data_IF_033180481804
#
_entry.id   IF_033180481804
#
_cell.length_a   1.000
_cell.length_b   1.000
_cell.length_c   1.000
_cell.angle_alpha   90.00
_cell.angle_beta   90.00
_cell.angle_gamma   90.00
#
_symmetry.space_group_name_H-M   'P 1'
#
loop_
_entity.id
_entity.type
_entity.pdbx_description
1 polymer ?
#
# COMPACT_ATOMS: atom_id res chain seq x y z
N UNK A 1 -10.54 16.71 0.68
CA UNK A 1 -11.24 15.73 0.12
C UNK A 1 -10.62 14.15 0.09
N UNK A 2 -10.80 13.41 0.48
CA UNK A 2 -10.21 12.15 0.51
C UNK A 2 -10.00 11.69 -0.63
N UNK A 3 -8.87 11.16 -1.06
CA UNK A 3 -8.30 10.45 -2.10
C UNK A 3 -8.13 9.24 -2.37
N UNK A 4 -8.83 8.42 -2.56
CA UNK A 4 -8.48 6.75 -2.02
C UNK A 4 -7.05 6.46 -3.37
N UNK A 5 -6.30 5.67 -2.84
CA UNK A 5 -5.32 4.92 -3.82
C UNK A 5 -5.56 3.57 -3.50
N UNK A 6 -5.27 3.06 -4.63
CA UNK A 6 -5.31 1.79 -5.35
C UNK A 6 -4.26 1.23 -6.30
N UNK A 7 -3.75 0.10 -6.04
CA UNK A 7 -2.99 -0.84 -6.47
C UNK A 7 -3.05 -1.09 -7.98
N UNK A 8 -2.19 -1.48 -8.74
CA UNK A 8 -2.46 -2.10 -10.31
C UNK A 8 -3.33 -3.41 -10.61
N UNK A 9 -3.68 -3.81 -9.75
CA UNK A 9 -4.68 -5.08 -9.48
C UNK A 9 -6.03 -4.35 -9.41
N UNK A 10 -6.66 -2.98 -9.18
CA UNK A 10 -7.54 -2.39 -9.11
C UNK A 10 -7.67 -1.62 -10.46
N UNK A 11 -7.32 -2.04 -11.43
CA UNK A 11 -7.53 -1.67 -12.75
C UNK A 11 -8.50 -2.41 -13.60
N UNK A 12 -9.58 -1.63 -12.84
CA UNK A 12 -11.11 -2.73 -13.96
C UNK A 12 -12.01 -1.36 -14.41
N UNK A 13 -12.49 -1.44 -15.30
CA UNK A 13 -13.94 -0.52 -15.60
C UNK A 13 -14.69 -0.85 -14.66
N UNK A 14 -15.11 -2.05 -14.24
CA UNK A 14 -16.10 -2.18 -12.87
C UNK A 14 -16.28 -1.12 -11.74
N UNK A 15 -14.62 -1.21 -11.47
CA UNK A 15 -14.43 -0.48 -10.15
C UNK A 15 -14.47 0.92 -10.42
N UNK A 16 -13.90 1.42 -11.83
CA UNK A 16 -13.65 2.68 -12.50
C UNK A 16 -15.21 3.16 -11.66
N UNK A 17 -16.07 2.45 -12.62
CA UNK A 17 -17.22 3.05 -12.97
C UNK A 17 -17.97 3.16 -11.54
N UNK A 18 -17.98 2.11 -11.04
CA UNK A 18 -18.55 2.68 -9.14
C UNK A 18 -17.87 3.55 -8.65
N UNK A 19 -16.40 4.14 -8.34
CA UNK A 19 -15.57 5.13 -8.33
C UNK A 19 -15.95 6.47 -8.45
N UNK A 20 -16.21 6.12 -9.99
CA UNK A 20 -16.48 7.76 -10.68
C UNK A 20 -17.66 8.78 -9.70
N UNK A 21 -18.93 8.06 -9.24
CA UNK A 21 -19.99 8.04 -8.49
C UNK A 21 -19.79 8.46 -7.35
N UNK A 22 -18.66 8.24 -6.73
CA UNK A 22 -18.51 7.86 -5.12
C UNK A 22 -18.02 8.92 -4.58
N UNK A 23 -16.28 8.60 -4.98
CA UNK A 23 -14.92 8.89 -4.37
C UNK A 23 -13.74 9.43 -5.51
N UNK A 24 -12.97 10.32 -5.27
CA UNK A 24 -11.68 10.56 -5.83
C UNK A 24 -10.41 9.78 -5.61
N UNK A 25 -10.38 9.29 -6.59
CA UNK A 25 -9.53 7.73 -6.60
C UNK A 25 -8.33 7.98 -7.43
N UNK A 26 -7.23 7.38 -7.08
CA UNK A 26 -5.84 7.43 -8.10
C UNK A 26 -5.48 6.10 -8.18
N UNK A 27 -5.76 5.30 -9.36
CA UNK A 27 -5.39 3.70 -9.70
C UNK A 27 -4.33 3.62 -10.36
N UNK A 28 -2.97 2.79 -10.02
CA UNK A 28 -2.26 2.74 -11.21
C UNK A 28 -2.33 1.66 -11.80
N UNK A 29 -1.94 2.40 -13.15
CA UNK A 29 -2.08 1.71 -13.92
C UNK A 29 -1.12 0.52 -14.93
N UNK A 30 -1.16 -0.55 -14.81
CA UNK A 30 -0.56 -1.45 -15.44
C UNK A 30 0.31 -1.35 -17.36
N UNK A 31 0.96 -1.10 -17.86
CA UNK A 31 1.82 -0.71 -18.55
C UNK A 31 1.66 -1.87 -19.52
N UNK A 32 0.35 -1.52 -20.17
CA UNK A 32 -0.30 -2.71 -21.30
C UNK A 32 0.72 -1.86 -22.65
N UNK A 33 0.26 -2.09 -23.76
CA UNK A 33 0.59 -1.63 -25.02
C UNK A 33 0.64 -0.31 -25.63
N UNK A 34 -1.04 -0.01 -25.25
CA UNK A 34 -1.37 1.14 -25.32
C UNK A 34 -0.43 2.35 -24.41
N UNK A 35 -0.66 2.28 -22.79
CA UNK A 35 -0.18 2.65 -22.17
C UNK A 35 1.11 3.21 -22.50
N UNK A 36 2.05 2.29 -22.80
CA UNK A 36 3.80 2.11 -23.02
C UNK A 36 4.03 3.07 -24.30
N UNK A 37 3.01 2.46 -25.06
CA UNK A 37 3.19 3.65 -26.43
C UNK A 37 3.40 5.44 -26.67
N UNK A 38 2.03 5.60 -25.41
CA UNK A 38 1.81 6.98 -25.07
C UNK A 38 3.16 7.77 -24.07
N UNK A 39 3.65 6.63 -23.40
CA UNK A 39 4.58 6.97 -22.55
C UNK A 39 5.88 6.76 -23.31
N UNK A 40 5.93 6.40 -24.65
CA UNK A 40 7.44 6.42 -24.95
C UNK A 40 7.56 7.34 -26.17
N UNK A 41 6.29 7.88 -26.23
CA UNK A 41 6.17 9.29 -27.22
C UNK A 41 5.89 10.43 -26.54
N UNK A 42 6.36 10.74 -25.05
CA UNK A 42 6.60 11.78 -24.16
C UNK A 42 8.16 11.93 -24.41
N UNK A 43 8.26 13.25 -23.99
CA UNK A 43 9.61 14.03 -23.29
C UNK A 43 10.08 12.96 -21.91
N UNK A 44 11.26 13.41 -21.74
CA UNK A 44 12.05 12.80 -20.38
C UNK A 44 11.18 13.90 -19.34
N UNK A 45 10.34 13.40 -18.05
CA UNK A 45 9.90 14.48 -17.59
C UNK A 45 8.64 15.01 -17.85
N UNK A 46 7.81 14.72 -18.67
CA UNK A 46 6.78 15.33 -19.33
C UNK A 46 5.90 14.57 -18.31
N UNK A 47 4.69 15.33 -18.39
CA UNK A 47 3.52 14.76 -17.50
C UNK A 47 1.95 15.47 -18.25
N UNK A 48 1.42 14.05 -18.76
CA UNK A 48 0.39 14.58 -19.45
C UNK A 48 -1.27 13.99 -18.66
N UNK A 49 -2.20 14.50 -19.16
CA UNK A 49 -3.40 14.02 -18.05
C UNK A 49 -4.47 14.17 -20.32
N UNK A 50 -5.06 11.70 -20.28
CA UNK A 50 -5.84 12.13 -21.09
C UNK A 50 -7.13 11.51 -20.84
N UNK A 51 -7.93 11.88 -21.34
CA UNK A 51 -9.70 11.35 -21.12
C UNK A 51 -9.43 9.96 -21.61
N UNK A 52 -10.01 8.70 -21.52
CA UNK A 52 -9.89 7.13 -21.25
C UNK A 52 -11.51 7.05 -21.76
N UNK A 53 -12.33 6.67 -22.65
CA UNK A 53 -13.64 6.48 -22.78
C UNK A 53 -13.75 4.89 -23.19
N UNK A 54 -14.41 4.44 -22.10
CA UNK A 54 -14.78 3.06 -21.91
C UNK A 54 -16.11 2.46 -21.32
N UNK A 55 -16.23 1.17 -22.43
CA UNK A 55 -17.88 0.57 -22.16
C UNK A 55 -17.67 -1.09 -21.19
N UNK A 56 -18.33 -0.50 -21.10
CA UNK A 56 -18.70 -1.72 -19.78
C UNK A 56 -20.41 -2.73 -19.60
N UNK A 57 -20.39 -3.82 -19.98
CA UNK A 57 -21.44 -4.61 -19.58
C UNK A 57 -22.08 -5.08 -18.35
N UNK A 58 -23.03 -4.52 -17.84
CA UNK A 58 -24.04 -5.20 -16.99
C UNK A 58 -25.56 -5.58 -17.20
N UNK A 59 -25.55 -6.45 -16.38
CA UNK A 59 -26.97 -7.26 -16.66
C UNK A 59 -27.74 -7.12 -17.77
N UNK A 60 -26.56 -7.36 -19.00
CA UNK A 60 -27.33 -7.78 -20.23
C UNK A 60 -27.35 -5.74 -20.89
N UNK A 61 -27.43 -4.72 -19.94
CA UNK A 61 -26.90 -3.19 -20.63
C UNK A 61 -25.50 -3.08 -21.19
N UNK A 62 -25.19 -2.34 -22.02
CA UNK A 62 -24.06 -1.41 -22.05
C UNK A 62 -24.20 0.09 -21.43
N UNK A 63 -23.20 -0.16 -20.65
CA UNK A 63 -23.23 1.28 -20.02
C UNK A 63 -21.56 1.74 -20.62
N UNK A 64 -21.57 2.86 -20.84
CA UNK A 64 -20.32 4.25 -21.45
C UNK A 64 -19.68 5.50 -19.93
N UNK A 65 -18.47 4.96 -19.65
CA UNK A 65 -18.19 5.88 -19.12
C UNK A 65 -16.56 6.47 -19.53
N UNK A 66 -16.20 7.53 -18.59
CA UNK A 66 -14.89 7.82 -18.92
C UNK A 66 -13.82 7.91 -17.81
N UNK A 67 -12.91 7.91 -17.97
CA UNK A 67 -11.85 8.63 -16.50
C UNK A 67 -10.68 8.98 -17.03
N UNK A 68 -9.65 9.61 -16.74
CA UNK A 68 -8.55 10.23 -17.20
C UNK A 68 -7.52 9.34 -16.35
N UNK A 69 -6.74 8.96 -17.37
CA UNK A 69 -4.88 8.76 -17.34
C UNK A 69 -4.09 9.85 -17.36
N UNK A 70 -3.42 10.10 -16.20
CA UNK A 70 -2.27 10.51 -15.54
C UNK A 70 -0.80 10.17 -16.43
N UNK A 71 -0.40 10.27 -17.09
CA UNK A 71 1.10 9.64 -17.72
C UNK A 71 2.50 10.26 -16.98
N UNK A 72 3.08 9.91 -16.71
CA UNK A 72 4.01 10.88 -16.26
C UNK A 72 5.59 9.87 -16.93
N UNK A 73 6.26 10.54 -17.61
CA UNK A 73 7.65 10.21 -18.37
C UNK A 73 8.83 10.36 -17.34
N UNK A 74 9.41 8.76 -17.49
CA UNK A 74 10.63 9.18 -16.45
C UNK A 74 11.13 9.83 -15.64
N UNK A 75 9.95 10.07 -14.53
CA UNK A 75 10.44 10.58 -12.94
C UNK A 75 11.53 10.11 -12.18
N UNK A 76 12.37 10.60 -11.63
CA UNK A 76 13.47 10.27 -10.88
C UNK A 76 12.82 10.05 -9.64
N UNK A 77 13.20 8.83 -9.47
CA UNK A 77 13.32 8.45 -7.80
C UNK A 77 14.66 8.46 -6.89
N UNK A 78 15.03 9.70 -6.31
CA UNK A 78 15.72 9.54 -5.29
C UNK A 78 16.20 8.78 -4.46
N UNK A 79 15.04 7.74 -3.76
CA UNK A 79 15.53 6.32 -3.05
C UNK A 79 16.35 5.02 -3.97
N UNK A 80 16.19 5.28 -5.03
CA UNK A 80 16.16 3.89 -6.06
C UNK A 80 17.78 4.56 -7.27
N UNK A 81 17.68 5.59 -7.16
CA UNK A 81 18.62 6.70 -8.33
C UNK A 81 18.02 6.25 -9.42
N UNK A 82 17.04 5.63 -10.00
CA UNK A 82 16.91 5.67 -11.13
C UNK A 82 15.18 6.42 -11.80
N UNK A 83 15.24 6.08 -12.89
CA UNK A 83 13.83 6.88 -13.76
C UNK A 83 12.53 5.73 -13.49
N UNK A 84 11.68 5.97 -13.53
CA UNK A 84 10.65 5.65 -13.40
C UNK A 84 9.40 6.19 -14.51
N UNK A 85 8.72 5.44 -15.39
CA UNK A 85 6.91 6.41 -15.99
C UNK A 85 6.33 5.34 -14.82
N UNK A 86 5.47 6.18 -15.00
CA UNK A 86 3.88 5.84 -13.74
C UNK A 86 2.58 6.59 -15.04
N UNK A 87 2.07 5.74 -14.83
CA UNK A 87 0.72 5.79 -15.28
C UNK A 87 -0.83 5.80 -13.58
N UNK A 88 -1.53 6.29 -14.43
CA UNK A 88 -2.71 6.42 -12.96
C UNK A 88 -4.12 6.17 -14.06
N UNK A 89 -5.34 5.88 -13.40
CA UNK A 89 -6.20 6.30 -13.87
C UNK A 89 -6.85 7.29 -12.34
N UNK A 90 -7.75 8.15 -12.87
CA UNK A 90 -8.38 8.83 -11.83
C UNK A 90 -9.91 9.91 -12.83
N UNK A 91 -10.75 9.80 -11.93
CA UNK A 91 -11.72 11.14 -11.93
C UNK A 91 -11.55 12.22 -11.84
N UNK A 92 -10.26 12.91 -11.46
CA UNK A 92 -9.83 14.30 -11.67
C UNK A 92 -9.27 14.63 -12.66
N UNK A 93 -10.45 15.41 -13.16
CA UNK A 93 -9.28 16.55 -14.50
C UNK A 93 -8.70 17.52 -14.10
N UNK A 94 -7.64 17.99 -13.11
CA UNK A 94 -6.79 17.88 -13.08
C UNK A 94 -6.33 17.86 -11.43
N UNK A 95 -5.29 17.15 -11.60
CA UNK A 95 -4.14 16.86 -10.52
C UNK A 95 -3.02 17.18 -10.64
N UNK A 96 -2.04 17.68 -9.42
CA UNK A 96 -1.09 17.93 -9.34
C UNK A 96 -0.39 16.73 -9.10
N UNK A 97 0.29 16.24 -10.49
CA UNK A 97 1.18 15.39 -11.04
C UNK A 97 2.31 15.06 -9.85
N UNK A 98 2.98 15.96 -9.70
CA UNK A 98 4.40 16.19 -8.89
C UNK A 98 3.85 15.69 -7.15
N UNK A 99 2.80 15.81 -6.49
CA UNK A 99 1.97 15.69 -5.40
C UNK A 99 1.48 14.34 -5.78
N UNK A 100 0.79 13.74 -6.66
CA UNK A 100 0.47 11.83 -7.16
C UNK A 100 1.61 10.97 -6.70
N UNK A 101 2.92 11.45 -6.64
CA UNK A 101 4.08 10.74 -6.67
C UNK A 101 4.66 10.17 -5.12
N UNK A 102 4.36 11.49 -4.56
CA UNK A 102 4.74 11.38 -3.31
C UNK A 102 3.09 10.55 -2.53
N UNK A 103 1.82 10.99 -3.11
CA UNK A 103 1.23 10.53 -2.75
C UNK A 103 1.04 9.30 -2.28
N UNK A 104 1.17 8.20 -4.00
CA UNK A 104 1.03 7.04 -4.12
C UNK A 104 2.50 6.18 -3.58
N UNK A 105 2.98 7.25 -3.27
CA UNK A 105 4.70 6.24 -2.46
C UNK A 105 4.10 5.96 -1.12
N UNK A 106 3.17 6.43 -0.41
CA UNK A 106 2.56 6.29 1.06
C UNK A 106 1.59 4.77 1.05
N UNK A 107 1.11 4.56 -0.43
CA UNK A 107 0.73 3.29 -0.74
C UNK A 107 1.48 1.98 -0.49
N UNK A 108 2.39 2.36 -1.03
CA UNK A 108 3.43 1.44 -0.91
C UNK A 108 3.85 0.71 0.12
N UNK A 109 4.19 1.93 1.23
CA UNK A 109 4.33 2.00 2.81
C UNK A 109 3.49 1.17 3.66
N UNK A 110 2.22 0.77 2.73
CA UNK A 110 1.18 -0.52 3.31
C UNK A 110 2.14 -1.49 3.33
N UNK A 111 2.78 -1.94 1.79
CA UNK A 111 3.03 -3.22 1.37
C UNK A 111 4.00 -3.63 2.70
N UNK A 112 5.04 -2.35 2.81
CA UNK A 112 5.80 -2.90 3.86
C UNK A 112 5.64 -3.22 5.20
N UNK A 113 4.51 -2.50 5.96
CA UNK A 113 3.58 -2.72 7.09
C UNK A 113 2.98 -3.85 7.08
N UNK A 114 2.36 -4.62 5.74
CA UNK A 114 1.74 -5.99 5.76
C UNK A 114 2.86 -7.06 5.69
N UNK A 115 3.95 -6.73 5.34
CA UNK A 115 5.44 -7.46 5.58
C UNK A 115 5.93 -7.92 6.78
N UNK A 116 5.65 -6.40 7.19
CA UNK A 116 6.29 -6.83 8.81
C UNK A 116 4.98 -7.58 9.64
N UNK A 117 3.64 -7.18 9.33
CA UNK A 117 2.60 -7.82 10.43
C UNK A 117 2.68 -9.57 9.48
N UNK A 118 3.23 -9.91 8.12
CA UNK A 118 3.06 -10.87 8.41
C UNK A 118 3.88 -12.04 8.87
N UNK A 119 5.31 -10.90 8.86
CA UNK A 119 6.31 -11.95 10.26
C UNK A 119 6.15 -11.83 11.66
N UNK A 120 4.81 -10.55 12.14
CA UNK A 120 4.66 -10.83 13.02
C UNK A 120 3.44 -11.67 13.75
N UNK A 121 2.73 -12.32 12.63
CA UNK A 121 1.34 -13.41 12.70
C UNK A 121 1.56 -14.40 14.03
N UNK A 122 1.02 -14.37 14.51
CA UNK A 122 1.15 -15.50 15.78
C UNK A 122 0.05 -16.44 15.26
N UNK A 123 0.70 -17.48 14.71
CA UNK A 123 -0.40 -18.38 14.18
C UNK A 123 -1.21 -19.32 15.33
N UNK A 124 -2.56 -18.80 15.09
CA UNK A 124 -3.16 -20.37 16.17
C UNK A 124 -4.05 -21.20 15.68
N UNK A 125 -4.41 -22.07 16.49
CA UNK A 125 -5.64 -23.35 15.61
C UNK A 125 -6.78 -23.33 16.46
N UNK A 126 -6.82 -22.18 17.62
CA UNK A 126 -8.17 -22.23 18.04
C UNK A 126 -9.12 -21.88 17.50
N UNK A 127 -10.17 -22.09 17.34
CA UNK A 127 -11.92 -21.85 17.05
C UNK A 127 -12.52 -20.47 17.40
N UNK A 128 -12.09 -19.90 18.74
CA UNK A 128 -12.80 -19.07 19.35
C UNK A 128 -12.27 -17.87 19.21
N UNK A 129 -13.43 -17.33 19.10
CA UNK A 129 -13.01 -15.81 18.38
C UNK A 129 -12.31 -15.06 19.57
N UNK A 130 -12.77 -14.52 21.03
CA UNK A 130 -11.98 -14.04 21.67
C UNK A 130 -10.55 -14.55 21.72
N UNK A 131 -10.25 -15.56 20.99
CA UNK A 131 -8.59 -15.99 21.33
C UNK A 131 -7.76 -15.38 20.19
N UNK A 132 -8.86 -15.69 19.10
CA UNK A 132 -7.93 -15.09 17.77
C UNK A 132 -7.71 -13.34 18.18
N UNK A 133 -8.95 -12.52 18.40
CA UNK A 133 -8.90 -11.29 19.14
C UNK A 133 -7.81 -10.89 19.83
N UNK A 134 -7.71 -11.45 20.52
CA UNK A 134 -6.90 -11.27 21.81
C UNK A 134 -4.99 -11.36 21.01
N UNK A 135 -5.13 -12.47 20.53
CA UNK A 135 -3.84 -12.77 19.95
C UNK A 135 -3.30 -11.25 18.94
N UNK A 136 -4.60 -11.22 17.44
CA UNK A 136 -4.85 -9.91 17.12
C UNK A 136 -4.31 -8.74 17.90
N UNK A 137 -4.71 -8.48 18.37
CA UNK A 137 -4.57 -7.55 19.59
C UNK A 137 -2.89 -7.29 20.22
N UNK A 138 -2.78 -8.49 20.55
CA UNK A 138 -1.41 -8.54 21.17
C UNK A 138 -0.16 -8.14 19.82
N UNK A 139 -0.36 -8.38 18.56
CA UNK A 139 0.37 -8.64 17.99
C UNK A 139 -0.05 -6.87 17.26
N UNK A 140 -0.74 -6.06 17.46
CA UNK A 140 -0.75 -4.75 16.91
C UNK A 140 0.33 -4.35 18.42
N UNK A 141 0.21 -4.52 19.47
CA UNK A 141 0.53 -3.81 20.32
C UNK A 141 2.41 -3.79 20.30
N UNK A 142 3.01 -5.21 19.73
CA UNK A 142 4.23 -5.44 19.64
C UNK A 142 4.74 -4.69 18.27
N UNK A 143 3.66 -4.52 17.53
CA UNK A 143 4.05 -3.78 16.04
C UNK A 143 4.24 -2.07 16.90
N UNK A 144 3.61 -1.53 17.34
CA UNK A 144 3.53 -0.04 17.71
C UNK A 144 4.25 -0.13 18.63
N UNK A 145 4.89 -0.88 19.49
CA UNK A 145 6.07 -0.74 20.14
C UNK A 145 6.94 -0.44 19.26
N UNK A 146 7.33 -1.52 18.56
CA UNK A 146 8.40 -1.39 17.92
C UNK A 146 8.75 -0.35 16.70
N UNK A 147 7.48 0.05 16.26
CA UNK A 147 7.46 0.88 15.47
C UNK A 147 7.78 2.23 15.99
N UNK A 148 7.03 2.60 17.40
CA UNK A 148 8.07 3.83 17.98
C UNK A 148 8.70 4.26 18.36
N UNK A 149 9.46 2.77 18.84
CA UNK A 149 10.77 3.17 19.99
C UNK A 149 12.37 2.14 18.52
N UNK A 150 11.54 1.01 17.95
CA UNK A 150 13.11 0.71 17.75
C UNK A 150 12.93 0.30 16.31
N UNK A 151 12.20 0.74 15.57
CA UNK A 151 11.77 0.69 14.42
C UNK A 151 13.06 0.98 13.36
N UNK A 152 13.93 2.11 13.64
CA UNK A 152 15.05 2.65 13.12
C UNK A 152 16.27 2.17 13.66
N UNK A 153 16.33 1.31 14.47
CA UNK A 153 17.50 0.33 15.34
C UNK A 153 17.95 -0.68 14.84
N UNK A 154 16.49 -1.71 14.87
CA UNK A 154 16.44 -3.34 14.39
C UNK A 154 15.09 -3.45 13.50
N UNK A 155 15.36 -4.31 12.57
CA UNK A 155 13.91 -5.22 12.21
C UNK A 155 12.75 -5.84 13.42
N UNK A 156 11.92 -5.79 12.76
CA UNK A 156 10.76 -6.17 13.69
C UNK A 156 11.20 -7.62 14.24
N UNK A 157 11.25 -8.73 14.02
CA UNK A 157 12.00 -9.82 14.01
C UNK A 157 12.89 -9.81 15.00
N UNK A 158 13.94 -8.85 14.82
CA UNK A 158 15.15 -8.61 15.74
C UNK A 158 14.84 -8.02 17.25
N UNK A 159 13.56 -7.72 17.22
CA UNK A 159 12.81 -6.95 18.49
C UNK A 159 12.47 -7.84 18.80
N UNK A 160 11.34 -8.45 18.41
CA UNK A 160 10.91 -9.84 19.25
C UNK A 160 12.05 -10.84 19.85
N UNK A 161 13.08 -11.37 19.57
CA UNK A 161 13.83 -12.07 19.65
C UNK A 161 14.80 -11.62 20.93
N UNK A 162 15.08 -10.24 20.48
CA UNK A 162 16.07 -9.49 22.54
C UNK A 162 14.61 -9.29 23.41
N UNK A 163 13.17 -9.15 22.93
CA UNK A 163 12.18 -9.09 23.77
C UNK A 163 12.27 -10.63 24.47
N UNK A 164 12.35 -11.44 23.96
CA UNK A 164 12.24 -13.04 24.55
C UNK A 164 12.85 -13.08 25.51
N UNK A 165 14.17 -12.92 24.75
CA UNK A 165 15.57 -13.16 26.07
C UNK A 165 15.53 -12.28 27.25
N UNK A 166 15.28 -11.03 27.11
CA UNK A 166 14.92 -10.12 28.54
C UNK A 166 14.02 -11.08 29.16
N UNK A 167 12.69 -11.01 28.89
CA UNK A 167 11.53 -11.69 29.42
C UNK A 167 12.16 -12.99 30.44
N UNK A 168 13.13 -13.81 29.45
CA UNK A 168 13.13 -15.01 30.21
C UNK A 168 14.22 -14.69 30.83
N UNK A 169 15.18 -14.00 30.75
CA UNK A 169 16.14 -13.46 32.30
C UNK A 169 15.54 -12.80 32.89
N UNK A 170 14.34 -12.58 33.50
CA UNK A 170 13.42 -11.48 34.12
C UNK A 170 13.10 -12.36 35.12
N UNK A 171 12.21 -14.03 34.34
CA UNK A 171 12.08 -14.59 34.88
C UNK A 171 12.81 -15.38 35.95
N UNK A 172 13.97 -15.74 35.25
CA UNK A 172 14.87 -16.46 35.63
C UNK A 172 15.75 -15.97 36.97
N UNK A 173 15.72 -14.35 36.96
CA UNK A 173 16.10 -13.95 38.06
C UNK A 173 15.19 -13.27 39.40
N UNK A 174 13.98 -14.23 38.91
CA UNK A 174 12.79 -13.65 40.27
C UNK A 174 12.71 -15.26 40.89
N UNK A 175 12.83 -16.32 40.06
CA UNK A 175 12.82 -17.70 40.54
C UNK A 175 14.08 -17.40 41.16
N UNK A 176 15.17 -16.80 40.77
CA UNK A 176 16.45 -17.03 42.15
C UNK A 176 16.27 -16.20 43.22
N UNK A 177 15.55 -15.24 43.01
CA UNK A 177 15.59 -14.40 44.30
C UNK A 177 14.45 -14.71 45.11
N UNK A 178 13.73 -15.93 44.91
CA UNK A 178 12.60 -16.65 45.79
C UNK A 178 12.78 -18.07 46.11
N UNK A 179 14.09 -18.37 45.75
CA UNK A 179 15.46 -19.68 46.15
C UNK A 179 16.14 -19.35 47.21
N UNK A 180 16.48 -17.99 47.34
CA UNK A 180 17.41 -17.51 48.70
C UNK A 180 16.83 -16.67 49.89
#
# INVERSE_FOLDING_TARGET
MDLVLFDRWFYTKELMLSLNSMVNYLIFVRKNSEIRRELESMEMGEKKIKLLEFTYYRDGKKISDATYIAFLRKIFDHRTEEYYDWAFATNLKEVNLDEIVGKYKIRWRIENIFRVQDEATIKSKSLNINVRYFLFAYEQVLEAIWYLYFSKEMSFKRFIIELSETCSKMVDNEERKKEN
#
